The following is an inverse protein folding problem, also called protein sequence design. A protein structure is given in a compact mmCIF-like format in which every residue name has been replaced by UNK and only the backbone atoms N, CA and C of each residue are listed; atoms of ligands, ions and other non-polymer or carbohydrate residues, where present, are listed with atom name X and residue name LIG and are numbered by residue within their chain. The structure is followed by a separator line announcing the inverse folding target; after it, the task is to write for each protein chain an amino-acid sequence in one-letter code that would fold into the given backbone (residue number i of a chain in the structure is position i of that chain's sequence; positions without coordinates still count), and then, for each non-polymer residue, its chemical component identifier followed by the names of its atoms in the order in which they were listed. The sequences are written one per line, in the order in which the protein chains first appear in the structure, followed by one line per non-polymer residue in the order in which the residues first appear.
data_IF_226859423526
#
_entry.id   IF_226859423526
#
_cell.length_a   1.000
_cell.length_b   1.000
_cell.length_c   1.000
_cell.angle_alpha   90.00
_cell.angle_beta   90.00
_cell.angle_gamma   90.00
#
_symmetry.space_group_name_H-M   'P 1'
#
loop_
_entity.id
_entity.type
_entity.pdbx_description
1 polymer ?
#
# COMPACT_ATOMS: atom_id res chain seq x y z
N UNK A 1 3.08 -11.59 -7.94
CA UNK A 1 3.25 -10.96 -6.60
C UNK A 1 3.32 -11.68 -5.26
N UNK A 2 3.63 -11.46 -3.89
CA UNK A 2 3.90 -12.00 -3.08
C UNK A 2 2.44 -11.44 -2.20
N UNK A 3 1.37 -12.29 -1.76
CA UNK A 3 0.81 -11.76 -0.59
C UNK A 3 0.81 -12.26 0.75
N UNK A 4 0.26 -11.59 1.71
CA UNK A 4 0.11 -11.88 2.73
C UNK A 4 -0.59 -13.59 3.29
N UNK A 5 0.18 -14.13 3.87
CA UNK A 5 -0.42 -15.34 3.91
C UNK A 5 0.25 -17.00 2.76
N UNK A 6 1.06 -16.18 1.48
CA UNK A 6 1.85 -16.95 0.84
C UNK A 6 3.69 -17.83 1.37
N UNK A 7 3.19 -18.77 1.43
CA UNK A 7 4.70 -19.39 1.41
C UNK A 7 5.99 -19.02 0.42
N UNK A 8 6.47 -18.07 1.32
CA UNK A 8 7.65 -17.83 0.34
C UNK A 8 8.67 -18.56 0.27
N UNK A 9 8.86 -20.02 1.10
CA UNK A 9 9.64 -21.42 0.66
C UNK A 9 9.20 -22.30 -0.53
N UNK A 10 8.00 -22.05 -0.53
CA UNK A 10 7.26 -23.37 -1.09
C UNK A 10 7.01 -22.50 -2.72
N UNK A 11 7.05 -21.21 -2.93
CA UNK A 11 7.21 -20.74 -3.87
C UNK A 11 8.17 -20.64 -4.40
N UNK A 12 9.61 -20.09 -3.55
CA UNK A 12 10.63 -20.38 -4.23
C UNK A 12 11.50 -21.63 -4.69
N UNK A 13 11.16 -23.08 -3.82
CA UNK A 13 11.41 -24.01 -4.47
C UNK A 13 10.63 -24.65 -5.80
N UNK A 14 9.17 -23.67 -5.76
CA UNK A 14 8.71 -24.38 -7.16
C UNK A 14 9.22 -23.57 -8.82
N UNK A 15 9.77 -22.34 -7.98
CA UNK A 15 10.52 -21.63 -9.12
C UNK A 15 11.89 -22.45 -9.21
N UNK A 16 12.85 -22.61 -8.18
CA UNK A 16 13.96 -23.40 -8.29
C UNK A 16 13.27 -25.03 -9.32
N UNK A 17 12.60 -25.30 -8.98
CA UNK A 17 11.91 -26.92 -9.91
C UNK A 17 11.91 -26.85 -11.35
N UNK A 18 10.82 -25.60 -11.49
CA UNK A 18 10.26 -24.97 -13.08
C UNK A 18 12.06 -24.80 -13.92
N UNK A 19 13.21 -23.94 -12.47
CA UNK A 19 14.27 -23.54 -13.45
C UNK A 19 15.33 -24.58 -13.71
N UNK A 20 14.93 -25.61 -12.72
CA UNK A 20 16.02 -27.08 -13.38
C UNK A 20 15.57 -28.22 -14.09
N UNK A 21 13.65 -28.40 -14.51
CA UNK A 21 13.18 -28.78 -15.59
C UNK A 21 13.98 -28.03 -17.16
N UNK A 22 13.90 -26.76 -17.35
CA UNK A 22 14.54 -26.03 -18.08
C UNK A 22 16.33 -25.93 -18.70
N UNK A 23 16.58 -26.36 -17.57
CA UNK A 23 18.31 -26.33 -17.43
C UNK A 23 18.54 -25.00 -17.74
N UNK A 24 17.69 -23.99 -16.89
CA UNK A 24 18.45 -23.03 -16.99
C UNK A 24 18.63 -22.23 -15.12
N UNK A 25 19.24 -20.99 -15.39
CA UNK A 25 19.25 -20.77 -14.01
C UNK A 25 18.81 -19.51 -13.81
N UNK A 26 19.03 -19.19 -12.30
CA UNK A 26 17.97 -17.67 -11.89
C UNK A 26 19.14 -17.15 -10.57
N UNK A 27 19.08 -15.93 -10.62
CA UNK A 27 19.29 -15.06 -9.34
C UNK A 27 18.28 -13.80 -9.12
N UNK A 28 18.32 -14.05 -7.80
CA UNK A 28 16.77 -13.17 -6.82
C UNK A 28 17.98 -11.92 -6.53
N UNK A 29 17.57 -11.16 -7.10
CA UNK A 29 18.10 -9.60 -6.81
C UNK A 29 17.85 -8.89 -6.20
N UNK A 30 16.41 -9.04 -6.06
CA UNK A 30 15.36 -7.89 -4.77
C UNK A 30 14.35 -9.09 -4.41
N UNK A 31 14.13 -9.08 -3.19
CA UNK A 31 13.00 -9.57 -2.70
C UNK A 31 12.06 -8.84 -1.58
N UNK A 32 11.53 -7.91 -1.81
CA UNK A 32 10.22 -7.18 -0.29
C UNK A 32 9.42 -8.31 0.62
N UNK A 33 9.55 -8.16 1.73
CA UNK A 33 8.39 -9.03 2.42
C UNK A 33 7.00 -8.10 1.57
N UNK A 34 5.73 -9.24 2.10
CA UNK A 34 4.76 -8.34 2.15
C UNK A 34 4.09 -7.39 3.38
N UNK A 35 3.46 -6.23 3.65
CA UNK A 35 3.98 -4.81 5.03
C UNK A 35 2.31 -5.80 4.79
N UNK A 36 2.05 -5.65 6.39
CA UNK A 36 0.76 -5.36 6.92
C UNK A 36 0.11 -4.10 8.07
N UNK A 37 -0.51 -2.97 7.91
CA UNK A 37 -0.64 -2.50 9.13
C UNK A 37 -1.68 -2.92 10.13
N UNK A 38 -1.78 -2.75 11.39
CA UNK A 38 -2.88 -3.07 11.71
C UNK A 38 -4.04 -1.88 11.97
N UNK A 39 -5.41 -2.90 11.76
CA UNK A 39 -6.23 -1.33 11.74
C UNK A 39 -6.50 -0.91 13.11
N UNK A 40 -5.73 -1.31 14.48
CA UNK A 40 -5.98 -0.58 15.93
C UNK A 40 -4.73 0.75 15.49
N UNK A 41 -3.81 1.08 14.72
CA UNK A 41 -2.71 2.16 14.79
C UNK A 41 -3.14 3.00 14.74
N UNK A 42 -2.64 3.93 15.41
CA UNK A 42 -3.33 5.15 15.78
C UNK A 42 -3.31 6.34 14.64
N UNK A 43 -2.38 6.09 13.47
CA UNK A 43 -2.46 6.47 12.08
C UNK A 43 -3.52 5.67 11.41
N UNK A 44 -4.23 4.78 11.36
CA UNK A 44 -5.29 4.10 10.91
C UNK A 44 -6.36 5.02 11.17
N UNK A 45 -6.80 4.76 13.02
CA UNK A 45 -7.60 5.32 12.93
C UNK A 45 -7.99 6.84 12.91
N UNK A 46 -6.95 7.90 12.66
CA UNK A 46 -6.84 9.25 12.39
C UNK A 46 -7.28 9.01 10.92
N UNK A 47 -6.61 8.57 10.19
CA UNK A 47 -7.22 8.72 8.72
C UNK A 47 -8.52 7.92 8.51
N UNK A 48 -9.37 7.34 9.26
CA UNK A 48 -10.43 6.27 9.36
C UNK A 48 -11.56 7.70 9.31
N UNK A 49 -11.30 8.63 10.81
CA UNK A 49 -12.01 9.71 11.13
C UNK A 49 -11.81 10.56 9.87
N UNK A 50 -10.67 11.23 9.52
CA UNK A 50 -10.53 12.06 8.51
C UNK A 50 -11.09 11.93 7.51
N UNK A 51 -11.02 10.63 6.46
CA UNK A 51 -12.57 10.28 5.37
C UNK A 51 -14.12 10.27 5.82
N UNK A 52 -14.45 10.08 6.73
CA UNK A 52 -15.57 10.14 7.35
C UNK A 52 -16.66 11.40 7.33
N UNK A 53 -17.88 10.78 6.25
CA UNK A 53 -18.41 12.25 5.99
C UNK A 53 -18.19 12.64 4.67
N UNK A 54 -17.06 12.37 3.95
CA UNK A 54 -16.36 12.80 2.81
C UNK A 54 -16.85 11.72 1.81
N UNK A 55 -15.81 10.19 2.06
CA UNK A 55 -16.17 9.27 0.91
C UNK A 55 -16.64 8.21 2.17
N UNK A 56 -16.61 6.87 1.69
CA UNK A 56 -16.90 5.96 2.39
C UNK A 56 -15.20 5.24 2.63
N UNK A 57 -14.89 5.11 4.36
CA UNK A 57 -14.14 4.05 4.29
C UNK A 57 -13.68 2.97 3.64
N UNK A 58 -12.41 2.64 2.99
CA UNK A 58 -12.21 1.10 2.48
C UNK A 58 -11.39 0.63 3.09
N UNK A 59 -10.64 -0.64 3.03
CA UNK A 59 -9.49 -0.90 3.48
C UNK A 59 -9.18 -2.20 1.98
N UNK A 60 -8.32 -1.52 1.56
CA UNK A 60 -7.15 -2.27 0.75
C UNK A 60 -6.02 -2.92 0.73
N UNK A 61 -5.47 -3.96 0.26
CA UNK A 61 -3.70 -3.78 -0.25
C UNK A 61 -3.83 -3.49 -1.78
N UNK A 62 -2.47 -2.82 -1.92
CA UNK A 62 -1.43 -2.32 -3.42
C UNK A 62 -0.53 -3.76 -3.10
N UNK A 63 -1.08 -3.97 -4.82
CA UNK A 63 -0.20 -5.20 -5.19
C UNK A 63 1.43 -5.06 -5.53
N UNK A 64 1.67 -3.74 -4.94
CA UNK A 64 2.92 -3.16 -5.48
C UNK A 64 3.81 -2.71 -4.12
N UNK A 65 4.84 -2.37 -4.19
CA UNK A 65 6.01 -1.65 -3.33
C UNK A 65 5.22 -0.24 -3.70
N UNK A 66 5.62 0.25 -1.92
CA UNK A 66 5.59 1.72 -1.83
C UNK A 66 6.59 2.13 -0.69
N UNK A 67 7.24 3.37 -0.30
CA UNK A 67 7.73 3.66 0.72
C UNK A 67 7.56 3.50 2.27
N UNK A 68 6.04 3.49 2.26
CA UNK A 68 5.51 2.71 3.34
C UNK A 68 5.91 1.41 4.08
N UNK A 69 6.58 0.67 3.21
CA UNK A 69 7.01 -0.90 3.46
C UNK A 69 8.45 -0.35 4.47
N UNK A 70 9.07 0.43 3.64
CA UNK A 70 10.33 0.89 4.88
C UNK A 70 10.09 1.45 6.30
N UNK A 71 8.93 2.37 6.54
CA UNK A 71 9.17 2.71 7.33
C UNK A 71 8.03 1.71 8.04
N UNK A 72 7.27 1.35 7.91
CA UNK A 72 6.80 0.35 8.69
C UNK A 72 8.07 -0.90 9.51
N UNK A 73 8.90 -0.98 8.31
CA UNK A 73 9.58 -2.02 8.76
C UNK A 73 10.79 -1.68 10.05
N UNK A 74 10.84 -0.47 9.67
CA UNK A 74 11.68 0.88 10.80
C UNK A 74 10.96 0.81 12.34
N UNK A 75 9.51 -0.32 12.19
CA UNK A 75 8.53 0.35 13.40
C UNK A 75 7.59 1.99 13.16
N UNK A 76 7.48 2.67 12.11
CA UNK A 76 6.70 3.91 11.98
C UNK A 76 5.52 2.85 11.17
N UNK A 77 4.51 3.12 11.70
CA UNK A 77 3.16 2.93 11.69
C UNK A 77 3.10 3.96 10.36
N UNK A 78 2.89 3.63 9.09
CA UNK A 78 2.26 3.91 7.83
C UNK A 78 0.85 3.95 7.10
N UNK A 79 0.43 4.76 6.67
CA UNK A 79 -0.70 4.20 5.88
C UNK A 79 -0.35 4.82 4.02
N UNK A 80 -0.86 4.11 3.18
CA UNK A 80 -0.90 4.65 1.68
C UNK A 80 -2.39 5.02 1.59
N UNK A 81 -2.66 6.36 1.13
CA UNK A 81 -3.87 7.02 0.55
C UNK A 81 -3.21 8.03 -0.48
N UNK A 82 -4.07 8.63 -1.32
CA UNK A 82 -3.94 8.82 -2.21
C UNK A 82 -5.97 8.85 -2.88
N UNK A 83 -5.95 10.44 -3.87
CA UNK A 83 -6.55 9.87 -5.02
C UNK A 83 -6.38 9.93 -6.39
N UNK A 84 -7.77 9.87 -7.07
CA UNK A 84 -7.22 8.71 -8.85
C UNK A 84 -7.56 7.56 -8.91
N UNK A 85 -7.41 7.07 -10.22
CA UNK A 85 -7.38 5.47 -10.00
C UNK A 85 -6.00 5.13 -10.55
N UNK A 86 -5.47 3.68 -10.04
CA UNK A 86 -4.59 2.98 -10.53
C UNK A 86 -4.31 2.63 -12.01
N UNK A 87 -5.54 2.61 -12.46
CA UNK A 87 -6.16 2.04 -14.18
C UNK A 87 -5.43 2.38 -14.78
N UNK A 88 -5.23 3.78 -14.52
CA UNK A 88 -5.14 5.00 -15.73
C UNK A 88 -3.59 5.71 -15.26
N UNK A 89 -3.04 5.25 -14.02
CA UNK A 89 -1.51 5.76 -13.63
C UNK A 89 -0.63 5.25 -14.73
N UNK A 90 0.42 6.05 -14.89
CA UNK A 90 1.04 5.56 -15.72
C UNK A 90 1.46 5.20 -16.74
N UNK A 91 0.12 5.62 -17.60
CA UNK A 91 -0.37 5.64 -19.27
C UNK A 91 -0.80 6.95 -19.95
N UNK A 92 -0.97 7.30 -21.00
CA UNK A 92 -1.40 8.38 -21.73
C UNK A 92 -2.04 9.30 -21.62
N UNK A 93 -3.43 8.22 -20.70
CA UNK A 93 -4.54 8.59 -20.28
C UNK A 93 -4.90 8.70 -18.93
N UNK A 94 -3.42 9.24 -18.37
CA UNK A 94 -3.45 9.84 -16.43
C UNK A 94 -3.85 11.06 -16.45
N UNK A 95 -4.96 10.97 -15.45
CA UNK A 95 -5.60 12.03 -15.19
C UNK A 95 -6.71 11.77 -14.10
N UNK A 96 -7.01 12.96 -12.87
CA UNK A 96 -7.82 13.08 -11.97
C UNK A 96 -8.61 13.86 -11.66
N UNK A 97 -10.17 13.55 -11.37
CA UNK A 97 -11.33 14.35 -11.49
C UNK A 97 -10.88 15.99 -10.20
N UNK A 98 -11.62 16.58 -10.41
CA UNK A 98 -11.27 18.25 -9.88
C UNK A 98 -12.26 17.80 -8.65
N UNK A 99 -13.13 16.66 -8.20
CA UNK A 99 -13.90 16.51 -6.76
C UNK A 99 -12.85 15.51 -6.31
N UNK A 100 -12.49 14.69 -6.97
CA UNK A 100 -10.95 13.66 -6.00
C UNK A 100 -10.34 14.68 -5.15
N UNK A 101 -9.21 15.49 -6.03
CA UNK A 101 -8.70 16.55 -5.70
C UNK A 101 -9.14 17.19 -4.48
N UNK A 102 -10.26 18.01 -5.15
CA UNK A 102 -11.07 18.30 -3.90
C UNK A 102 -10.98 17.56 -1.82
N UNK A 103 -11.90 16.67 -2.30
CA UNK A 103 -12.08 15.42 -1.33
C UNK A 103 -10.38 15.18 -0.53
N UNK A 104 -9.74 14.73 -1.68
CA UNK A 104 -8.21 14.48 -0.69
C UNK A 104 -7.81 15.64 0.01
N UNK A 105 -8.17 16.63 -0.35
CA UNK A 105 -7.45 18.30 0.45
C UNK A 105 -8.26 18.63 1.70
N UNK A 106 -9.57 18.02 1.56
CA UNK A 106 -10.13 17.98 2.93
C UNK A 106 -10.33 17.01 3.88
N UNK A 107 -9.83 15.92 3.39
CA UNK A 107 -9.44 14.95 4.00
C UNK A 107 -8.17 14.23 4.66
N UNK A 108 -6.92 15.52 4.03
CA UNK A 108 -5.83 15.27 4.39
C UNK A 108 -5.53 16.82 5.21
N UNK A 109 -6.14 17.78 5.08
CA UNK A 109 -6.92 18.91 6.17
C UNK A 109 -6.81 18.30 7.08
N UNK A 110 -8.16 17.46 7.17
CA UNK A 110 -8.81 16.79 8.57
C UNK A 110 -7.45 15.62 9.45
N UNK A 111 -7.16 15.56 8.60
CA UNK A 111 -6.02 14.50 9.09
C UNK A 111 -4.61 14.86 9.96
N UNK A 112 -4.48 15.91 9.39
CA UNK A 112 -2.83 17.39 9.81
C UNK A 112 -3.73 17.80 11.26
N UNK A 113 -5.20 17.93 11.13
CA UNK A 113 -5.67 19.03 12.00
C UNK A 113 -5.94 17.78 13.46
N UNK A 114 -6.87 16.42 13.28
CA UNK A 114 -6.27 15.26 14.12
C UNK A 114 -5.08 14.92 14.63
N UNK A 115 -4.19 15.11 14.06
CA UNK A 115 -3.60 14.48 14.37
C UNK A 115 -2.39 15.72 15.29
N UNK A 116 -2.48 16.45 15.07
CA UNK A 116 -1.74 17.76 16.15
C UNK A 116 -2.50 17.68 17.38
N UNK A 117 -3.99 17.06 17.62
CA UNK A 117 -4.98 17.20 19.05
C UNK A 117 -4.08 16.34 19.51
N UNK A 118 -3.32 14.99 19.50
CA UNK A 118 -2.86 13.50 19.81
C UNK A 118 -1.48 13.68 20.19
N UNK A 119 -0.98 14.87 20.17
CA UNK A 119 0.39 15.11 20.11
C UNK A 119 0.82 15.95 21.60
#
# INVERSE_FOLDING_TARGET
PIFPGDDIHYIKKRIEEIMREHDATFRVKVFDQPIRISRDEPVVKILEKSIEGIRKVEYSGMPAWTDAANLIEKGIPSVIFGAGRLEVAHTREEHIGIEDIYDLYLILRRFIELSAKQS
#
